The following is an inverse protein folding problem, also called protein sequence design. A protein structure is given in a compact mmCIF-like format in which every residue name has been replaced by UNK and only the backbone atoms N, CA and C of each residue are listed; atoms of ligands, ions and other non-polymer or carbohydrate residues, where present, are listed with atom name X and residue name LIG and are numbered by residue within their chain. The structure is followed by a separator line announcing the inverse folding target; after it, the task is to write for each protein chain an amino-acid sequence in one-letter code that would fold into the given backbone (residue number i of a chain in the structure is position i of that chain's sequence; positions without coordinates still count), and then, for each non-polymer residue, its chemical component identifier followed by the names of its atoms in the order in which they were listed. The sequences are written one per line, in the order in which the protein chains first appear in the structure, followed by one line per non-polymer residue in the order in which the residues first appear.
data_IF_550411841112
#
_entry.id   IF_550411841112
#
_cell.length_a   1.000
_cell.length_b   1.000
_cell.length_c   1.000
_cell.angle_alpha   90.00
_cell.angle_beta   90.00
_cell.angle_gamma   90.00
#
_symmetry.space_group_name_H-M   'P 1'
#
loop_
_entity.id
_entity.type
_entity.pdbx_description
1 polymer ?
#
# COMPACT_ATOMS: atom_id res chain seq x y z
N UNK A 1 -21.68 -21.09 -19.19
CA UNK A 1 -21.05 -20.49 -17.96
C UNK A 1 -20.87 -19.10 -18.65
N UNK A 2 -21.94 -18.41 -17.88
CA UNK A 2 -21.83 -17.26 -18.33
C UNK A 2 -20.68 -16.09 -18.05
N UNK A 3 -19.63 -15.43 -18.72
CA UNK A 3 -18.24 -14.64 -18.64
C UNK A 3 -19.19 -13.54 -17.61
N UNK A 4 -18.87 -13.31 -16.45
CA UNK A 4 -19.77 -12.63 -15.78
C UNK A 4 -17.98 -11.49 -16.21
N UNK A 5 -18.51 -10.18 -16.59
CA UNK A 5 -17.37 -9.17 -17.27
C UNK A 5 -17.45 -8.10 -15.77
N UNK A 6 -18.49 -8.29 -14.84
CA UNK A 6 -18.59 -7.25 -14.00
C UNK A 6 -17.95 -8.14 -12.28
N UNK A 7 -17.07 -8.99 -12.58
CA UNK A 7 -16.87 -9.42 -10.97
C UNK A 7 -16.14 -8.66 -10.03
N UNK A 8 -16.28 -8.71 -8.89
CA UNK A 8 -15.81 -7.92 -8.13
C UNK A 8 -14.31 -9.09 -7.85
N UNK A 9 -14.37 -10.30 -7.70
CA UNK A 9 -13.40 -11.13 -7.43
C UNK A 9 -12.29 -10.91 -8.27
N UNK A 10 -12.53 -11.27 -9.28
CA UNK A 10 -11.89 -10.98 -10.55
C UNK A 10 -11.01 -9.64 -10.47
N UNK A 11 -11.49 -8.44 -10.20
CA UNK A 11 -10.88 -7.61 -10.26
C UNK A 11 -9.91 -7.24 -8.80
N UNK A 12 -10.11 -7.83 -7.41
CA UNK A 12 -9.31 -7.74 -6.44
C UNK A 12 -8.04 -9.08 -7.05
N UNK A 13 -8.24 -9.80 -7.68
CA UNK A 13 -7.37 -11.38 -7.91
C UNK A 13 -6.33 -10.50 -8.84
N UNK A 14 -6.93 -10.01 -9.91
CA UNK A 14 -6.23 -9.15 -11.03
C UNK A 14 -5.21 -7.84 -9.87
N UNK A 15 -5.96 -6.90 -9.24
CA UNK A 15 -5.30 -6.27 -8.82
C UNK A 15 -3.54 -6.51 -7.86
N UNK A 16 -4.37 -7.52 -6.98
CA UNK A 16 -2.90 -8.54 -6.20
C UNK A 16 -2.37 -8.82 -6.73
N UNK A 17 -2.58 -9.60 -7.84
CA UNK A 17 -1.27 -10.18 -9.19
C UNK A 17 -0.59 -8.63 -9.78
N UNK A 18 -1.42 -7.88 -10.44
CA UNK A 18 -0.33 -6.53 -10.65
C UNK A 18 0.20 -6.25 -9.84
N UNK A 19 -0.21 -5.55 -8.70
CA UNK A 19 0.49 -5.69 -7.69
C UNK A 19 1.61 -5.90 -7.01
N UNK A 20 1.54 -7.05 -6.81
CA UNK A 20 2.67 -7.43 -6.10
C UNK A 20 3.72 -8.09 -7.37
N UNK A 21 3.74 -8.64 -8.97
CA UNK A 21 3.77 -8.98 -10.14
C UNK A 21 4.57 -7.68 -10.15
N UNK A 22 4.17 -6.47 -10.03
CA UNK A 22 4.75 -4.99 -10.55
C UNK A 22 6.02 -4.70 -9.86
N UNK A 23 6.09 -4.80 -8.52
CA UNK A 23 6.87 -4.34 -7.66
C UNK A 23 8.18 -5.59 -7.30
N UNK A 24 7.55 -6.93 -7.85
CA UNK A 24 9.01 -7.94 -8.08
C UNK A 24 9.46 -7.89 -9.47
N UNK A 25 8.71 -7.40 -10.44
CA UNK A 25 9.36 -7.47 -12.01
C UNK A 25 10.23 -6.33 -11.71
N UNK A 26 9.78 -4.99 -11.34
CA UNK A 26 10.17 -3.88 -11.25
C UNK A 26 11.76 -4.01 -10.49
N UNK A 27 12.06 -4.97 -9.09
CA UNK A 27 12.97 -5.37 -8.13
C UNK A 27 13.97 -5.91 -9.29
N UNK A 28 13.80 -7.08 -10.09
CA UNK A 28 14.35 -7.71 -10.73
C UNK A 28 15.07 -6.88 -12.13
N UNK A 29 14.15 -5.99 -12.64
CA UNK A 29 15.30 -5.17 -13.37
C UNK A 29 16.03 -4.27 -12.98
N UNK A 30 15.71 -3.46 -11.56
CA UNK A 30 16.40 -2.63 -11.61
C UNK A 30 17.75 -3.35 -10.58
N UNK A 31 17.68 -4.56 -9.88
CA UNK A 31 18.63 -4.97 -9.03
C UNK A 31 19.93 -5.81 -10.31
N UNK A 32 19.31 -6.03 -11.19
CA UNK A 32 19.89 -6.99 -12.02
C UNK A 32 20.98 -6.07 -13.31
N UNK A 33 20.10 -4.58 -13.36
CA UNK A 33 20.78 -3.80 -13.96
C UNK A 33 21.91 -3.42 -13.20
N UNK A 34 21.62 -3.17 -11.44
CA UNK A 34 22.78 -2.40 -10.74
C UNK A 34 22.51 -0.99 -10.81
N UNK A 35 21.40 -0.50 -10.80
CA UNK A 35 20.86 0.95 -10.35
C UNK A 35 19.86 1.10 -9.06
N UNK A 36 19.94 -0.13 -8.45
CA UNK A 36 19.80 -0.31 -6.76
C UNK A 36 20.41 -1.20 -6.13
N UNK A 37 20.27 -0.74 -4.65
CA UNK A 37 21.08 -1.82 -3.74
C UNK A 37 20.26 -3.23 -4.04
N UNK A 38 21.45 -4.48 -4.42
CA UNK A 38 20.31 -5.60 -4.14
C UNK A 38 19.97 -6.09 -2.94
N UNK A 39 20.75 -5.14 -1.64
CA UNK A 39 19.89 -5.65 -0.29
C UNK A 39 18.97 -4.77 0.02
N UNK A 40 17.54 -5.21 0.02
CA UNK A 40 16.15 -4.52 -0.06
C UNK A 40 16.55 -3.10 -0.60
N UNK A 41 16.39 -2.67 -1.60
CA UNK A 41 16.10 -1.24 -1.97
C UNK A 41 14.33 -0.80 -1.68
N UNK A 42 14.74 0.66 -0.90
CA UNK A 42 13.33 1.14 -1.12
C UNK A 42 12.73 1.41 -2.28
N UNK A 43 11.25 0.91 -2.15
CA UNK A 43 10.24 0.86 -3.20
C UNK A 43 10.07 1.38 -4.03
N UNK A 44 10.55 3.01 -3.59
CA UNK A 44 10.32 3.77 -4.49
C UNK A 44 11.89 4.49 -5.27
N UNK A 45 13.15 3.89 -4.48
CA UNK A 45 14.15 4.05 -5.50
C UNK A 45 14.00 2.89 -7.00
N UNK A 46 13.09 1.99 -6.71
CA UNK A 46 13.30 1.16 -8.25
C UNK A 46 12.58 1.76 -9.48
N UNK A 47 11.77 2.65 -9.82
CA UNK A 47 11.32 3.79 -10.74
C UNK A 47 11.74 4.38 -11.26
N UNK A 48 13.46 4.99 -10.68
CA UNK A 48 14.17 5.61 -11.36
C UNK A 48 14.91 6.21 -12.67
N UNK A 49 14.44 5.16 -13.01
CA UNK A 49 14.44 4.58 -14.78
C UNK A 49 14.14 3.70 -15.12
N UNK A 50 14.07 3.64 -16.87
CA UNK A 50 12.98 3.28 -17.66
C UNK A 50 13.85 2.19 -18.01
N UNK A 51 13.25 0.86 -18.15
CA UNK A 51 11.90 0.81 -17.76
C UNK A 51 10.89 0.69 -17.21
N UNK A 52 11.45 0.80 -15.55
CA UNK A 52 11.16 0.52 -14.55
C UNK A 52 9.96 1.40 -14.15
N UNK A 53 10.48 2.66 -14.09
CA UNK A 53 9.39 3.82 -14.31
C UNK A 53 8.11 3.32 -14.42
N UNK A 54 7.82 3.09 -16.09
CA UNK A 54 6.87 2.38 -16.80
C UNK A 54 6.36 1.53 -16.58
N UNK A 55 6.86 0.42 -16.47
CA UNK A 55 6.63 -0.79 -15.45
C UNK A 55 5.29 -0.38 -14.47
N UNK A 56 6.31 0.19 -12.95
CA UNK A 56 5.88 0.38 -11.90
C UNK A 56 4.64 0.94 -11.84
N UNK A 57 4.62 2.45 -13.03
CA UNK A 57 3.34 3.05 -12.63
C UNK A 57 2.61 2.59 -13.42
N UNK A 58 2.91 1.95 -14.63
CA UNK A 58 1.12 1.26 -14.95
C UNK A 58 0.64 0.35 -14.14
N UNK A 59 1.78 -0.75 -13.77
CA UNK A 59 1.58 -1.85 -12.94
C UNK A 59 0.83 -1.90 -11.40
N UNK A 60 1.56 -0.51 -11.21
CA UNK A 60 0.60 -0.49 -9.98
C UNK A 60 -0.51 0.73 -9.46
N UNK A 61 -0.33 1.62 -10.72
CA UNK A 61 -1.29 2.40 -11.02
C UNK A 61 -2.63 1.78 -11.55
N UNK A 62 -3.09 0.85 -12.27
CA UNK A 62 -3.82 -0.32 -12.52
C UNK A 62 -4.71 -0.78 -10.84
N UNK A 63 -3.36 -1.69 -10.45
CA UNK A 63 -3.75 -2.55 -8.87
C UNK A 63 -4.63 -1.14 -8.03
N UNK A 64 -4.06 -0.24 -7.93
CA UNK A 64 -4.77 0.95 -6.89
C UNK A 64 -5.68 1.29 -7.12
N UNK A 65 -5.83 2.04 -8.36
CA UNK A 65 -7.26 2.09 -9.53
C UNK A 65 -8.18 1.15 -9.16
N UNK A 66 -7.78 -0.31 -9.06
CA UNK A 66 -8.89 -1.75 -9.01
C UNK A 66 -8.84 -1.24 -7.48
N UNK A 67 -7.95 -1.26 -6.55
CA UNK A 67 -8.61 -0.87 -5.08
C UNK A 67 -9.26 0.50 -5.03
N UNK A 68 -9.44 1.19 -5.47
CA UNK A 68 -10.56 2.50 -5.56
C UNK A 68 -12.17 1.78 -6.13
N UNK A 69 -12.46 1.15 -6.74
CA UNK A 69 -13.53 0.73 -7.19
C UNK A 69 -13.91 -0.42 -6.16
N UNK A 70 -12.79 -2.08 -5.91
CA UNK A 70 -12.95 -2.34 -4.87
C UNK A 70 -13.64 -1.79 -3.02
N UNK A 71 -12.64 -0.51 -3.12
CA UNK A 71 -13.42 0.11 -1.91
C UNK A 71 -14.96 0.72 -2.34
N UNK A 72 -15.58 1.08 -3.04
CA UNK A 72 -17.25 1.08 -3.95
C UNK A 72 -17.69 0.00 -3.30
N UNK A 73 -17.44 -1.12 -3.53
CA UNK A 73 -17.90 -2.68 -3.59
C UNK A 73 -17.72 -2.79 -2.14
N UNK A 74 -16.35 -2.63 -1.42
CA UNK A 74 -16.96 -3.17 -0.14
C UNK A 74 -17.26 -2.02 0.60
N UNK A 75 -17.69 -0.91 0.63
CA UNK A 75 -18.53 0.12 1.14
C UNK A 75 -20.25 -0.54 0.85
N UNK A 76 -20.78 -1.01 -0.38
CA UNK A 76 -22.07 -1.83 -0.07
C UNK A 76 -21.69 -3.35 0.36
N UNK A 77 -21.03 -3.75 0.60
CA UNK A 77 -20.26 -5.06 1.21
C UNK A 77 -20.54 -4.73 2.86
N UNK A 78 -20.17 -3.56 3.49
CA UNK A 78 -20.04 -3.30 4.94
C UNK A 78 -21.59 -2.75 5.22
N UNK A 79 -22.10 -2.17 4.41
CA UNK A 79 -23.69 -1.69 4.36
C UNK A 79 -24.51 -3.38 4.81
N UNK A 80 -24.46 -3.79 4.17
CA UNK A 80 -25.14 -4.85 4.37
C UNK A 80 -24.67 -6.09 5.82
N UNK A 81 -23.82 -6.14 5.74
CA UNK A 81 -23.28 -6.59 7.37
C UNK A 81 -23.54 -5.51 8.30
N UNK A 82 -23.73 -4.26 8.57
CA UNK A 82 -23.68 -3.51 9.33
C UNK A 82 -25.43 -3.13 9.73
N UNK A 83 -26.45 -3.66 8.62
CA UNK A 83 -27.56 -3.49 9.12
C UNK A 83 -28.05 -4.75 10.22
N UNK A 84 -27.03 -5.49 10.32
CA UNK A 84 -27.36 -6.54 11.34
C UNK A 84 -26.83 -6.35 12.70
N UNK A 85 -25.90 -5.05 12.66
CA UNK A 85 -25.05 -4.96 14.14
C UNK A 85 -25.58 -3.88 14.94
N UNK A 86 -25.44 -3.88 16.70
CA UNK A 86 -25.79 -3.23 16.94
C UNK A 86 -25.16 -1.80 16.62
N UNK A 87 -25.93 -0.60 16.83
CA UNK A 87 -25.43 0.54 16.47
C UNK A 87 -24.90 0.92 15.38
N UNK A 88 -26.01 0.31 14.40
CA UNK A 88 -25.55 0.32 12.95
C UNK A 88 -25.91 1.55 12.25
N UNK A 89 -26.23 2.94 13.05
CA UNK A 89 -26.24 4.09 12.62
C UNK A 89 -24.48 4.71 12.64
N UNK A 90 -24.04 4.31 13.96
CA UNK A 90 -22.56 4.77 14.08
C UNK A 90 -21.55 3.71 12.87
N UNK A 91 -21.77 2.93 12.75
CA UNK A 91 -21.46 2.14 11.79
C UNK A 91 -21.60 2.18 10.35
N UNK A 92 -22.61 2.94 9.81
CA UNK A 92 -23.18 3.20 8.65
C UNK A 92 -22.00 4.61 8.29
N UNK A 93 -22.36 5.56 9.10
CA UNK A 93 -21.40 6.56 8.99
C UNK A 93 -19.83 6.44 9.13
N UNK A 94 -19.63 5.80 9.97
CA UNK A 94 -17.76 5.21 9.47
C UNK A 94 -17.70 4.63 8.24
N UNK A 95 -18.53 4.19 7.79
CA UNK A 95 -18.61 2.96 6.18
C UNK A 95 -18.12 4.30 5.22
N UNK A 96 -18.94 5.45 5.78
CA UNK A 96 -19.16 6.20 4.58
C UNK A 96 -17.69 7.26 4.67
N UNK A 97 -17.71 7.68 5.88
CA UNK A 97 -16.00 8.14 5.82
C UNK A 97 -14.67 7.05 5.37
N UNK A 98 -14.81 5.90 6.09
CA UNK A 98 -13.68 5.06 5.36
C UNK A 98 -13.41 5.14 3.60
N UNK A 99 -14.64 4.93 3.15
CA UNK A 99 -15.00 4.99 1.71
C UNK A 99 -14.24 6.31 0.94
N UNK A 100 -14.34 7.57 1.76
CA UNK A 100 -13.45 8.22 1.66
C UNK A 100 -12.44 8.41 1.74
N UNK A 101 -11.44 8.11 2.58
CA UNK A 101 -10.73 7.72 3.25
C UNK A 101 -9.70 6.93 2.12
N UNK A 102 -10.29 5.82 1.80
CA UNK A 102 -9.88 4.60 1.15
C UNK A 102 -9.32 5.48 -0.48
N UNK A 103 -10.75 5.91 -1.02
CA UNK A 103 -10.47 6.98 -2.39
C UNK A 103 -9.80 7.89 -2.17
N UNK A 104 -9.40 8.65 -1.22
CA UNK A 104 -8.22 9.46 -1.13
C UNK A 104 -7.09 8.78 -1.42
N UNK A 105 -6.83 7.94 -0.61
CA UNK A 105 -5.65 7.04 -0.47
C UNK A 105 -5.51 6.48 -1.77
N UNK A 106 -6.83 6.07 -2.56
CA UNK A 106 -6.49 5.49 -4.01
C UNK A 106 -5.48 6.54 -5.37
N UNK A 107 -6.48 7.89 -4.67
CA UNK A 107 -5.88 8.18 -5.73
C UNK A 107 -4.74 9.21 -5.72
N UNK A 108 -4.46 9.52 -4.10
CA UNK A 108 -2.68 9.69 -3.85
C UNK A 108 -1.91 8.70 -4.17
N UNK A 109 -2.38 7.48 -4.36
CA UNK A 109 -1.54 6.21 -4.63
C UNK A 109 -0.97 6.36 -6.27
N UNK A 110 -2.32 6.27 -6.61
CA UNK A 110 -1.87 6.97 -7.99
C UNK A 110 -1.04 8.23 -8.40
N UNK A 111 -1.17 9.02 -7.74
CA UNK A 111 -0.17 10.05 -7.82
C UNK A 111 1.29 9.88 -7.54
N UNK A 112 1.11 8.88 -6.34
CA UNK A 112 2.91 8.45 -5.76
C UNK A 112 3.29 7.30 -6.52
N UNK A 113 2.59 6.49 -7.23
CA UNK A 113 3.19 5.87 -8.36
C UNK A 113 3.77 6.47 -9.98
N UNK A 114 3.27 7.27 -9.75
CA UNK A 114 3.61 8.09 -11.25
C UNK A 114 4.29 9.57 -11.20
N UNK A 115 4.49 9.92 -9.92
CA UNK A 115 5.38 11.20 -9.41
C UNK A 115 6.53 10.42 -8.82
N UNK A 116 7.51 10.02 -9.31
CA UNK A 116 8.59 9.28 -8.82
C UNK A 116 9.18 10.80 -7.82
N UNK A 117 9.71 9.74 -6.67
CA UNK A 117 10.58 10.49 -5.73
C UNK A 117 11.74 11.68 -6.29
N UNK A 118 12.56 10.62 -7.10
CA UNK A 118 13.54 11.65 -7.69
C UNK A 118 13.34 12.53 -8.55
N UNK A 119 12.06 12.97 -8.90
CA UNK A 119 11.73 13.92 -9.33
C UNK A 119 10.85 14.86 -9.09
N UNK A 120 10.12 14.11 -8.24
CA UNK A 120 8.82 15.27 -7.31
C UNK A 120 8.60 14.65 -6.03
N UNK A 121 10.35 14.92 -4.88
CA UNK A 121 10.04 13.98 -3.76
C UNK A 121 9.16 14.70 -2.36
N UNK A 122 9.05 15.93 -2.70
CA UNK A 122 7.60 16.54 -1.31
C UNK A 122 6.42 15.77 -1.90
N UNK A 123 5.76 16.29 -3.34
CA UNK A 123 4.68 15.41 -3.81
C UNK A 123 4.54 13.84 -3.61
N UNK A 124 5.68 13.51 -3.43
CA UNK A 124 5.90 11.87 -3.79
C UNK A 124 5.23 11.43 -1.52
N UNK A 125 6.60 11.50 -1.56
CA UNK A 125 6.34 11.77 0.27
C UNK A 125 5.10 11.95 1.15
N UNK A 126 4.01 13.00 0.32
CA UNK A 126 2.81 13.41 0.87
C UNK A 126 1.79 12.73 0.72
N UNK A 127 1.71 12.01 -0.75
CA UNK A 127 0.78 11.56 -1.58
C UNK A 127 1.16 9.84 -0.57
N UNK A 128 2.48 9.20 -0.71
CA UNK A 128 2.74 8.16 0.09
C UNK A 128 2.29 8.33 1.21
N UNK A 129 2.53 8.94 2.16
CA UNK A 129 1.66 9.06 3.08
C UNK A 129 0.25 8.66 3.53
N UNK A 130 -0.18 9.64 2.82
CA UNK A 130 -1.84 9.52 2.86
C UNK A 130 -2.46 8.41 1.97
N UNK A 131 -1.61 7.75 1.01
CA UNK A 131 -1.83 6.34 0.73
C UNK A 131 -1.46 5.30 1.80
N UNK A 132 -0.50 4.97 2.23
CA UNK A 132 -0.40 3.82 3.45
C UNK A 132 -1.11 4.10 4.75
N UNK A 133 -1.20 5.29 5.25
CA UNK A 133 -2.16 5.96 6.27
C UNK A 133 -3.55 5.31 5.54
N UNK A 134 -4.04 5.80 4.82
CA UNK A 134 -5.48 5.37 4.01
C UNK A 134 -6.24 4.05 3.78
N UNK A 135 -4.94 3.29 3.89
CA UNK A 135 -5.07 1.69 3.59
C UNK A 135 -4.98 1.00 4.47
N UNK A 136 -4.03 1.58 5.82
CA UNK A 136 -4.02 1.00 7.47
C UNK A 136 -5.45 1.06 7.46
N UNK A 137 -5.61 2.02 7.68
CA UNK A 137 -7.04 2.30 8.64
C UNK A 137 -8.19 1.70 7.90
N UNK A 138 -8.60 1.86 6.67
CA UNK A 138 -9.24 0.81 5.43
C UNK A 138 -9.60 -0.32 6.12
N UNK A 139 -7.95 -0.96 5.98
CA UNK A 139 -7.49 -2.57 6.51
C UNK A 139 -8.10 -2.92 7.93
N UNK A 140 -8.05 -2.02 8.38
CA UNK A 140 -8.26 -1.99 10.37
C UNK A 140 -9.87 -2.19 10.17
N UNK A 141 -10.75 -1.08 9.76
CA UNK A 141 -12.08 -0.96 9.74
C UNK A 141 -12.79 -2.29 8.83
N UNK A 142 -11.93 -2.82 7.70
CA UNK A 142 -12.42 -4.00 7.40
C UNK A 142 -12.64 -5.39 7.96
N UNK A 143 -11.68 -5.29 9.08
CA UNK A 143 -11.28 -6.50 9.53
C UNK A 143 -12.17 -6.34 11.07
N UNK A 144 -12.25 -5.34 11.37
CA UNK A 144 -13.39 -4.91 12.18
C UNK A 144 -14.66 -5.43 11.87
N UNK A 145 -15.44 -4.87 11.26
CA UNK A 145 -16.42 -5.41 10.36
C UNK A 145 -16.45 -6.93 10.33
N UNK A 146 -15.75 -7.19 9.72
CA UNK A 146 -16.17 -8.84 9.41
C UNK A 146 -15.68 -9.35 10.36
N UNK A 147 -15.11 -9.18 12.12
CA UNK A 147 -15.20 -9.82 13.00
C UNK A 147 -16.34 -9.55 14.14
N UNK A 148 -17.06 -8.54 13.44
CA UNK A 148 -17.83 -8.31 14.63
C UNK A 148 -19.47 -9.03 13.71
N UNK A 149 -19.33 -9.15 12.41
CA UNK A 149 -20.18 -10.06 11.46
C UNK A 149 -20.37 -11.73 12.10
N UNK A 150 -19.27 -12.14 12.67
CA UNK A 150 -18.62 -13.84 12.95
C UNK A 150 -17.29 -14.47 12.41
N UNK A 151 -17.59 -13.18 10.98
CA UNK A 151 -16.96 -13.69 10.14
C UNK A 151 -14.76 -13.56 10.66
N UNK A 152 -14.96 -13.74 11.46
CA UNK A 152 -13.34 -13.83 11.55
C UNK A 152 -11.92 -14.80 10.40
N UNK A 153 -11.08 -13.80 10.52
CA UNK A 153 -10.29 -14.29 9.47
C UNK A 153 -8.67 -13.64 10.15
N UNK A 154 -7.71 -14.93 10.45
CA UNK A 154 -6.56 -14.80 11.48
C UNK A 154 -5.34 -14.47 10.40
N UNK A 155 -5.51 -14.96 9.39
CA UNK A 155 -4.47 -14.40 8.10
C UNK A 155 -5.17 -12.65 7.89
N UNK A 156 -6.19 -12.50 7.87
CA UNK A 156 -6.24 -10.80 8.02
C UNK A 156 -5.89 -9.96 9.08
N UNK A 157 -6.15 -10.92 10.48
CA UNK A 157 -6.08 -10.09 11.61
C UNK A 157 -4.59 -9.71 11.70
N UNK A 158 -3.56 -10.54 11.25
CA UNK A 158 -2.16 -10.68 11.66
C UNK A 158 -1.24 -9.64 10.19
N UNK A 159 -2.36 -9.86 9.31
CA UNK A 159 -1.92 -8.88 8.34
C UNK A 159 -2.24 -7.12 8.42
N UNK A 160 -3.15 -6.61 9.36
CA UNK A 160 -3.64 -5.87 9.68
C UNK A 160 -2.55 -5.40 10.61
N UNK A 161 -2.11 -6.69 11.36
CA UNK A 161 -1.10 -5.69 12.40
C UNK A 161 0.26 -5.63 12.54
N UNK A 162 0.90 -6.66 11.29
CA UNK A 162 1.82 -6.52 10.55
C UNK A 162 1.89 -5.47 9.86
N UNK A 163 0.94 -5.03 8.78
CA UNK A 163 1.07 -3.51 8.45
C UNK A 163 0.98 -2.25 9.32
N UNK A 164 0.43 -2.22 10.06
CA UNK A 164 0.76 -1.45 11.47
C UNK A 164 1.82 -1.30 12.06
N UNK A 165 2.71 -2.55 12.60
CA UNK A 165 3.94 -2.75 12.89
C UNK A 165 4.70 -1.83 11.96
N UNK A 166 4.81 -2.62 10.77
CA UNK A 166 5.62 -2.20 10.10
C UNK A 166 5.70 -0.46 9.47
N UNK A 167 4.82 0.01 9.16
CA UNK A 167 4.34 1.43 9.10
C UNK A 167 4.90 1.73 10.30
N UNK A 168 4.84 1.64 12.02
CA UNK A 168 5.21 2.83 12.73
C UNK A 168 6.93 2.51 13.07
N UNK A 169 7.20 1.36 12.44
CA UNK A 169 9.12 0.91 12.16
C UNK A 169 9.42 1.75 11.13
N UNK A 170 8.75 1.90 10.04
CA UNK A 170 9.42 2.51 8.96
C UNK A 170 9.17 4.09 9.10
N UNK A 171 8.27 4.58 10.15
CA UNK A 171 8.74 5.97 10.65
C UNK A 171 9.89 6.04 11.94
N UNK A 172 10.01 5.42 12.89
CA UNK A 172 10.81 5.31 13.34
C UNK A 172 12.45 5.53 12.77
N UNK A 173 12.49 4.49 11.92
CA UNK A 173 13.86 4.17 11.40
C UNK A 173 13.87 5.16 10.36
N UNK A 174 13.15 6.13 10.17
CA UNK A 174 13.45 7.41 9.04
C UNK A 174 13.55 8.38 9.48
N UNK A 175 12.90 8.53 10.61
CA UNK A 175 13.82 9.67 11.72
C UNK A 175 15.34 9.43 12.86
N UNK A 176 15.42 7.95 12.84
CA UNK A 176 16.82 7.76 13.41
C UNK A 176 18.31 7.71 12.08
N UNK A 177 17.11 7.43 11.12
CA UNK A 177 18.52 8.12 9.69
C UNK A 177 17.91 9.60 9.78
N UNK A 178 17.61 10.20 9.95
CA UNK A 178 17.54 11.71 9.53
C UNK A 178 18.30 12.23 11.17
N UNK A 179 18.28 11.37 12.32
CA UNK A 179 19.11 11.69 13.08
C UNK A 179 20.59 11.39 13.21
N UNK A 180 20.96 10.67 12.51
CA UNK A 180 22.59 9.71 12.09
C UNK A 180 22.92 10.81 11.08
N UNK A 181 21.71 11.27 9.99
CA UNK A 181 22.25 12.33 8.79
C UNK A 181 23.11 13.95 9.33
N UNK A 182 21.83 13.79 10.42
CA UNK A 182 22.61 15.05 11.17
C UNK A 182 23.83 15.01 11.97
N UNK A 183 24.13 13.97 12.60
CA UNK A 183 25.40 13.41 13.09
C UNK A 183 26.48 13.52 12.28
N UNK A 184 26.40 13.84 10.63
CA UNK A 184 27.26 13.49 9.77
C UNK A 184 27.11 15.08 9.04
N UNK A 185 26.38 16.16 10.01
CA UNK A 185 26.50 17.61 8.98
C UNK A 185 25.34 17.41 7.59
N UNK A 186 24.02 16.95 7.71
CA UNK A 186 23.35 17.10 7.06
C UNK A 186 22.04 17.25 7.67
N UNK A 187 21.43 18.14 6.69
CA UNK A 187 19.89 17.84 7.21
C UNK A 187 19.15 16.81 7.61
N UNK A 188 18.17 17.12 8.83
CA UNK A 188 17.37 15.83 9.09
C UNK A 188 16.44 15.11 8.18
N UNK A 189 15.75 16.27 7.05
CA UNK A 189 14.87 15.68 5.40
C UNK A 189 15.97 15.99 4.61
N UNK A 190 17.33 15.40 4.77
CA UNK A 190 18.34 15.25 3.76
C UNK A 190 17.73 14.64 2.42
N UNK A 191 17.40 13.21 3.12
CA UNK A 191 16.94 12.38 2.10
C UNK A 191 15.85 12.87 1.08
N UNK A 192 14.71 13.52 1.58
CA UNK A 192 13.66 14.31 0.97
C UNK A 192 14.34 14.33 -0.53
N UNK A 193 15.32 15.18 -0.60
CA UNK A 193 15.87 15.81 -1.79
C UNK A 193 17.12 15.44 -2.66
N UNK A 194 17.71 14.25 -1.45
CA UNK A 194 18.69 13.37 -2.05
C UNK A 194 18.46 11.67 -1.51
N UNK A 195 17.76 11.09 -2.79
CA UNK A 195 16.81 10.09 -2.46
C UNK A 195 18.58 9.55 -2.66
N UNK A 196 18.62 7.86 -2.25
CA UNK A 196 19.50 7.24 -2.03
C UNK A 196 19.54 6.41 -3.37
N UNK A 197 20.87 6.36 -3.88
CA UNK A 197 21.70 5.58 -5.25
C UNK A 197 22.04 4.84 -4.89
N UNK A 198 22.13 3.17 -6.07
CA UNK A 198 23.09 2.24 -5.48
C UNK A 198 24.76 2.41 -5.25
N UNK A 199 25.33 3.83 -5.20
CA UNK A 199 26.55 3.85 -5.04
C UNK A 199 26.90 4.36 -2.88
N UNK A 200 25.91 4.79 -2.51
CA UNK A 200 25.69 5.41 -1.08
C UNK A 200 25.49 4.30 -0.28
N UNK A 201 26.69 4.78 0.81
CA UNK A 201 26.51 3.55 1.41
C UNK A 201 25.36 3.73 2.40
N UNK A 202 24.69 3.09 2.65
CA UNK A 202 23.28 2.96 3.42
C UNK A 202 23.41 2.50 4.93
N UNK A 203 23.06 3.83 5.51
CA UNK A 203 22.95 3.35 7.17
C UNK A 203 22.01 1.90 7.71
N UNK A 204 22.11 1.43 8.71
CA UNK A 204 21.24 0.44 9.19
C UNK A 204 19.69 0.81 9.03
N UNK A 205 19.35 1.96 9.67
CA UNK A 205 18.35 2.78 9.73
C UNK A 205 17.63 2.56 8.16
N UNK A 206 18.17 3.23 7.13
CA UNK A 206 17.79 3.09 5.42
C UNK A 206 17.50 1.68 5.18
N UNK A 207 18.18 0.57 5.63
CA UNK A 207 18.08 -0.75 5.23
C UNK A 207 16.65 -1.17 5.82
N UNK A 208 17.04 -0.61 7.13
CA UNK A 208 15.19 -0.98 8.12
C UNK A 208 14.23 -0.32 7.59
N UNK A 209 14.00 0.70 7.50
CA UNK A 209 13.35 1.52 6.21
C UNK A 209 12.63 0.68 5.59
N UNK A 210 12.93 -0.08 4.66
CA UNK A 210 13.37 -0.21 3.15
C UNK A 210 12.33 -1.55 3.80
N UNK A 211 12.98 -2.20 4.42
CA UNK A 211 12.31 -3.43 4.83
C UNK A 211 11.29 -3.49 5.65
N UNK A 212 11.12 -2.20 5.91
CA UNK A 212 9.43 -2.03 6.68
C UNK A 212 8.53 -1.69 5.91
N UNK A 213 8.86 -0.64 4.62
CA UNK A 213 7.92 -0.68 3.06
C UNK A 213 7.61 -1.96 3.02
N UNK A 214 8.57 -2.67 2.48
CA UNK A 214 8.38 -3.95 1.74
C UNK A 214 7.54 -4.69 2.67
N UNK A 215 7.85 -5.12 3.87
CA UNK A 215 6.50 -5.73 4.81
C UNK A 215 5.39 -5.38 5.31
N UNK A 216 5.31 -4.25 4.77
CA UNK A 216 3.90 -3.62 4.75
C UNK A 216 3.23 -3.63 3.88
N UNK A 217 3.82 -3.41 2.78
CA UNK A 217 3.26 -3.80 1.20
C UNK A 217 2.43 -4.84 0.86
N UNK A 218 3.83 -6.13 1.59
CA UNK A 218 2.80 -7.48 1.73
C UNK A 218 1.88 -7.87 2.42
N UNK A 219 1.98 -7.44 3.65
CA UNK A 219 0.65 -7.34 4.59
C UNK A 219 -0.37 -6.73 3.66
N UNK A 220 -0.49 -5.38 3.25
CA UNK A 220 -1.51 -5.23 2.70
C UNK A 220 -2.16 -6.05 1.76
N UNK A 221 -1.24 -6.96 0.75
CA UNK A 221 -1.79 -7.77 -0.16
C UNK A 221 -2.50 -9.12 0.43
N UNK A 222 -1.60 -9.38 1.40
CA UNK A 222 -2.04 -10.63 2.02
C UNK A 222 -3.19 -10.51 2.69
N UNK A 223 -3.69 -9.38 3.53
CA UNK A 223 -4.40 -8.73 4.01
C UNK A 223 -5.79 -8.92 2.98
N UNK A 224 -5.68 -8.33 1.90
CA UNK A 224 -6.56 -8.28 0.91
C UNK A 224 -7.37 -9.40 -0.16
N UNK A 225 -5.81 -10.63 -0.28
CA UNK A 225 -6.35 -11.91 -0.53
C UNK A 225 -7.50 -12.36 0.28
N UNK A 226 -7.59 -12.20 1.50
CA UNK A 226 -8.54 -13.19 2.31
C UNK A 226 -9.88 -12.70 2.05
N UNK A 227 -9.98 -11.54 1.51
CA UNK A 227 -11.60 -11.41 0.87
C UNK A 227 -12.02 -11.99 -0.16
N UNK A 228 -11.20 -12.94 -0.92
CA UNK A 228 -11.61 -13.10 -2.12
C UNK A 228 -13.12 -14.16 -2.00
N UNK A 229 -13.46 -14.83 -0.61
CA UNK A 229 -14.57 -15.60 -0.07
C UNK A 229 -16.04 -14.33 -0.62
N UNK A 230 -15.27 -13.34 -0.19
CA UNK A 230 -16.32 -12.28 0.55
C UNK A 230 -16.72 -11.55 -1.03
N UNK A 231 -15.94 -12.09 -2.09
CA UNK A 231 -16.38 -11.27 -3.09
C UNK A 231 -17.14 -11.77 -4.37
N UNK A 232 -17.32 -13.77 -3.72
CA UNK A 232 -17.63 -14.88 -4.93
C UNK A 232 -19.43 -13.91 -5.12
N UNK A 233 -19.73 -14.39 -6.65
CA UNK A 233 -20.66 -14.04 -6.72
C UNK A 233 -21.34 -12.15 -6.67
N UNK A 234 -20.03 -11.57 -6.48
CA UNK A 234 -20.09 -9.88 -6.47
C UNK A 234 -19.95 -8.97 -7.24
N UNK A 235 -21.21 -8.59 -8.11
CA UNK A 235 -21.07 -7.76 -9.11
C UNK A 235 -20.09 -6.23 -8.96
N UNK A 236 -19.50 -5.66 -9.88
CA UNK A 236 -19.02 -3.77 -9.79
C UNK A 236 -20.20 -3.58 -9.60
#
# INVERSE_FOLDING_TARGET
MKNNTKSALRLLEISVFLGLGTIILTYLVSTTSGRVTPFIPIISEMPFNEPESSIFGAGLGVSIFSFLILAQVFHRIFNDIITNLENKEIWERRNDIIRIIASIGAICGIITVNFNWNNFPVLHGITAFVLFTSFLIWGTFANNIFELSGQKNKIRKYAVYAGWFFYIGMVIFNGLDGQQLVSEDKEFFYRMDNPPTVDDERSVYLNLTALCEWCMVFSFYTGAITYRRDLEGIQI
#
